data_IF_865287618046
#
_entry.id   IF_865287618046
#
_cell.length_a   1.000
_cell.length_b   1.000
_cell.length_c   1.000
_cell.angle_alpha   90.00
_cell.angle_beta   90.00
_cell.angle_gamma   90.00
#
_symmetry.space_group_name_H-M   'P 1'
#
loop_
_entity.id
_entity.type
_entity.pdbx_description
1 polymer ?
#
# COMPACT_ATOMS: atom_id res chain seq x y z
N UNK A 1 4.38 6.38 12.61
CA UNK A 1 3.80 5.94 11.25
C UNK A 1 5.55 6.73 10.39
N UNK A 2 6.00 6.47 9.65
CA UNK A 2 7.15 6.94 8.97
C UNK A 2 6.77 7.86 7.73
N UNK A 3 6.59 8.85 7.27
CA UNK A 3 6.36 9.21 6.15
C UNK A 3 7.61 10.02 5.31
N UNK A 4 8.35 9.58 4.26
CA UNK A 4 9.13 9.71 3.58
C UNK A 4 8.68 10.92 2.50
N UNK A 5 9.09 11.80 2.19
CA UNK A 5 8.52 13.47 1.23
C UNK A 5 9.58 14.38 0.82
N UNK A 6 9.54 14.32 -0.47
CA UNK A 6 10.63 15.59 -0.88
C UNK A 6 10.20 17.27 -0.15
N UNK A 7 8.69 17.40 0.51
CA UNK A 7 8.33 18.57 1.34
C UNK A 7 8.23 18.19 2.60
N UNK A 8 9.00 18.67 3.86
CA UNK A 8 8.87 18.98 4.89
C UNK A 8 7.18 19.52 5.52
N UNK A 9 6.98 20.12 4.65
CA UNK A 9 5.98 21.33 5.05
C UNK A 9 4.73 20.67 4.67
N UNK A 10 4.70 19.94 3.52
CA UNK A 10 3.17 18.96 3.74
C UNK A 10 3.45 17.73 4.74
N UNK A 11 4.33 17.35 5.66
CA UNK A 11 4.16 16.30 6.39
C UNK A 11 3.99 16.92 7.70
N UNK A 12 4.00 18.36 7.73
CA UNK A 12 4.11 19.26 9.19
C UNK A 12 2.20 19.82 9.42
N UNK A 13 1.67 20.18 8.16
CA UNK A 13 0.55 20.59 8.07
C UNK A 13 -0.25 19.10 8.07
N UNK A 14 0.24 17.33 7.90
CA UNK A 14 -0.83 16.45 7.80
C UNK A 14 -0.75 16.39 9.61
N UNK A 15 0.53 16.74 10.23
CA UNK A 15 0.15 16.67 11.89
C UNK A 15 -0.47 17.21 12.81
N UNK A 16 -0.87 18.31 12.07
CA UNK A 16 -1.49 19.65 12.50
C UNK A 16 -3.00 19.12 12.28
N UNK A 17 -3.64 18.19 11.56
CA UNK A 17 -4.44 17.35 11.26
C UNK A 17 -4.77 16.66 11.77
N UNK A 18 -3.48 15.36 12.01
CA UNK A 18 -3.45 13.99 12.77
C UNK A 18 -3.17 13.95 13.98
N UNK A 19 -3.52 15.28 15.18
CA UNK A 19 -3.01 14.76 16.31
C UNK A 19 -2.60 13.77 16.87
N UNK A 20 -3.68 12.60 16.58
CA UNK A 20 -3.55 11.59 17.62
C UNK A 20 -2.78 10.47 16.68
N UNK A 21 -1.82 10.75 15.63
CA UNK A 21 -1.10 9.87 14.73
C UNK A 21 0.38 10.20 15.43
N UNK A 22 1.30 9.72 15.91
CA UNK A 22 2.57 9.67 15.74
C UNK A 22 3.09 9.47 14.61
N UNK A 23 3.88 10.87 13.85
CA UNK A 23 3.90 11.24 12.31
C UNK A 23 5.44 11.33 12.89
N UNK A 24 6.26 10.84 11.70
CA UNK A 24 7.66 10.58 11.76
C UNK A 24 8.21 11.55 10.15
N UNK A 25 8.78 12.48 9.86
CA UNK A 25 9.21 12.84 8.71
C UNK A 25 10.32 12.48 8.26
N UNK A 26 10.44 11.94 6.96
CA UNK A 26 11.97 11.62 6.59
C UNK A 26 12.22 11.98 5.09
N UNK A 27 13.11 12.56 4.67
CA UNK A 27 13.61 13.05 3.32
C UNK A 27 13.64 12.17 2.92
N UNK A 28 13.13 12.23 1.14
CA UNK A 28 13.19 11.36 0.19
C UNK A 28 14.37 10.63 -0.16
N UNK A 29 15.50 10.87 0.53
CA UNK A 29 17.29 10.50 -0.17
C UNK A 29 17.37 9.06 1.29
N UNK A 30 16.14 9.24 2.42
CA UNK A 30 16.12 7.72 3.34
C UNK A 30 15.01 7.32 2.73
N UNK A 31 14.43 7.11 1.68
CA UNK A 31 13.67 6.34 1.76
C UNK A 31 13.82 4.70 1.53
N UNK A 32 15.31 4.33 0.77
CA UNK A 32 15.89 3.19 1.54
C UNK A 32 15.99 2.35 2.73
N UNK A 33 16.50 3.47 3.41
CA UNK A 33 16.55 3.21 4.99
C UNK A 33 15.55 3.21 5.57
N UNK A 34 14.47 3.63 5.38
CA UNK A 34 13.30 3.55 6.05
C UNK A 34 12.65 2.06 5.60
N UNK A 35 12.43 1.89 4.47
CA UNK A 35 11.61 0.88 3.70
C UNK A 35 12.67 -0.43 4.48
N UNK A 36 14.44 -0.25 4.51
CA UNK A 36 14.70 -1.51 5.30
C UNK A 36 13.67 -1.69 6.73
N UNK A 37 13.82 -0.74 7.33
CA UNK A 37 13.22 -0.93 8.62
C UNK A 37 11.56 -1.00 9.05
N UNK A 38 10.90 -1.12 7.63
CA UNK A 38 9.43 -1.11 7.44
C UNK A 38 9.16 -3.14 6.91
N UNK A 39 7.89 -3.03 7.76
CA UNK A 39 7.63 -4.39 7.42
C UNK A 39 6.49 -3.99 6.01
N UNK A 40 5.49 -2.87 5.99
CA UNK A 40 4.31 -2.86 5.18
C UNK A 40 4.85 -1.25 4.85
N UNK A 41 4.48 -0.80 3.37
CA UNK A 41 5.10 0.08 2.53
C UNK A 41 3.83 0.45 1.51
N UNK A 42 3.70 2.01 1.66
CA UNK A 42 2.54 2.59 0.77
C UNK A 42 3.32 3.29 -0.18
N UNK A 43 3.17 3.19 -1.32
CA UNK A 43 3.45 3.87 -2.08
C UNK A 43 2.51 4.90 -2.72
N UNK A 44 2.80 6.41 -3.05
CA UNK A 44 1.88 7.04 -3.34
C UNK A 44 2.55 8.45 -4.12
N UNK A 45 3.35 8.42 -4.97
CA UNK A 45 4.34 9.75 -5.40
C UNK A 45 3.83 9.80 -7.21
N UNK A 46 3.87 10.67 -7.63
CA UNK A 46 4.13 11.37 -8.68
C UNK A 46 5.49 11.07 -9.52
N UNK A 47 6.49 10.02 -9.30
CA UNK A 47 7.53 9.55 -9.77
C UNK A 47 6.96 8.66 -11.26
N UNK A 48 7.29 9.16 -12.56
CA UNK A 48 7.19 8.52 -13.91
C UNK A 48 8.03 6.99 -13.55
N UNK A 49 8.91 6.83 -12.79
CA UNK A 49 9.75 5.42 -12.58
C UNK A 49 9.23 4.71 -11.51
N UNK A 50 10.25 3.51 -11.54
CA UNK A 50 9.87 2.91 -10.35
C UNK A 50 10.56 3.14 -9.00
N UNK A 51 10.13 3.65 -8.25
CA UNK A 51 11.08 3.86 -7.06
C UNK A 51 11.59 2.84 -6.63
N UNK A 52 10.88 1.59 -6.03
CA UNK A 52 11.45 0.28 -5.93
C UNK A 52 11.93 -0.52 -7.01
N UNK A 53 12.84 -1.50 -7.42
CA UNK A 53 13.14 -1.97 -8.54
C UNK A 53 13.50 -3.30 -7.68
N UNK A 54 14.21 -4.47 -8.69
CA UNK A 54 14.48 -5.56 -8.45
C UNK A 54 15.40 -5.79 -6.93
N UNK A 55 16.87 -5.25 -7.84
CA UNK A 55 17.92 -4.71 -7.67
C UNK A 55 17.67 -4.46 -5.91
N UNK A 56 16.96 -3.03 -5.64
CA UNK A 56 17.34 -1.97 -4.37
C UNK A 56 16.75 -3.02 -3.11
N UNK A 57 15.54 -3.64 -3.70
CA UNK A 57 14.80 -4.64 -2.99
C UNK A 57 15.19 -5.42 -2.27
N UNK A 58 15.98 -6.53 -3.33
CA UNK A 58 16.80 -7.60 -3.36
C UNK A 58 17.30 -7.48 -2.11
N UNK A 59 18.20 -6.21 -2.08
CA UNK A 59 19.44 -5.81 -1.15
C UNK A 59 18.81 -5.07 0.09
N UNK A 60 17.53 -5.01 0.77
CA UNK A 60 17.16 -4.73 1.86
C UNK A 60 17.24 -6.03 2.52
N UNK A 61 17.49 -5.74 4.27
CA UNK A 61 17.33 -7.11 4.97
C UNK A 61 16.03 -8.04 5.09
N UNK A 62 16.16 -9.31 5.60
CA UNK A 62 14.86 -9.61 5.86
C UNK A 62 14.12 -8.90 7.21
N UNK A 63 12.48 -8.81 6.96
CA UNK A 63 11.85 -8.27 7.97
C UNK A 63 11.56 -9.39 9.09
N UNK A 64 11.71 -9.46 10.32
CA UNK A 64 11.37 -10.02 11.61
C UNK A 64 10.12 -9.65 11.61
N UNK A 65 9.09 -9.95 11.04
CA UNK A 65 7.66 -10.53 10.93
C UNK A 65 7.54 -11.79 11.50
N UNK A 66 6.55 -11.60 12.22
CA UNK A 66 5.68 -12.93 12.72
C UNK A 66 4.60 -13.17 11.53
N UNK A 67 3.77 -12.30 10.44
CA UNK A 67 3.39 -12.55 9.15
C UNK A 67 4.00 -13.34 8.06
N UNK A 68 5.51 -14.39 8.58
CA UNK A 68 5.84 -14.93 7.38
C UNK A 68 7.39 -13.97 7.03
N UNK A 69 7.38 -13.18 7.88
CA UNK A 69 9.08 -12.77 6.79
C UNK A 69 8.90 -11.95 5.37
N UNK A 70 7.98 -11.77 5.13
CA UNK A 70 7.43 -10.82 3.39
C UNK A 70 7.53 -9.28 4.23
N UNK A 71 7.82 -8.62 3.31
CA UNK A 71 7.24 -7.19 3.11
C UNK A 71 6.44 -6.94 1.79
N UNK A 72 5.30 -6.36 2.49
CA UNK A 72 4.80 -5.97 1.72
C UNK A 72 4.10 -4.59 0.87
N UNK A 73 4.11 -4.30 -0.18
CA UNK A 73 4.23 -3.12 -0.81
C UNK A 73 2.70 -2.90 -1.25
N UNK A 74 2.33 -1.55 -1.01
CA UNK A 74 0.93 -1.36 -1.43
C UNK A 74 1.52 0.25 -1.93
N UNK A 75 0.98 -0.17 -4.03
CA UNK A 75 1.55 1.08 -4.59
C UNK A 75 -0.11 1.21 -5.22
N UNK A 76 -0.20 2.41 -4.65
CA UNK A 76 -1.39 3.09 -5.28
C UNK A 76 -0.92 4.20 -6.39
N UNK A 77 -0.06 4.74 -6.78
CA UNK A 77 0.50 5.46 -7.77
C UNK A 77 0.46 4.86 -9.09
N UNK A 78 -0.18 5.71 -9.93
CA UNK A 78 -0.19 5.71 -11.64
C UNK A 78 0.86 6.98 -11.96
N UNK A 79 2.04 6.69 -12.62
CA UNK A 79 2.09 5.28 -12.64
C UNK A 79 2.69 4.19 -11.55
N UNK A 80 3.22 3.21 -11.68
CA UNK A 80 3.31 1.94 -10.57
C UNK A 80 4.74 2.69 -9.63
N UNK A 81 5.18 3.31 -8.58
CA UNK A 81 6.55 3.28 -8.13
C UNK A 81 6.58 2.10 -7.52
N UNK A 82 5.80 0.82 -7.59
CA UNK A 82 6.81 -0.86 -7.46
C UNK A 82 6.95 -1.26 -8.73
N UNK A 83 8.44 -1.64 -9.00
CA UNK A 83 8.47 -2.73 -10.61
C UNK A 83 7.86 -3.70 -10.28
N UNK A 84 7.27 -4.11 -11.31
CA UNK A 84 6.15 -5.14 -11.04
C UNK A 84 7.36 -7.01 -11.22
N UNK A 85 8.42 -6.90 -11.07
CA UNK A 85 9.45 -7.98 -10.84
C UNK A 85 10.09 -7.97 -9.50
N UNK A 86 9.35 -7.26 -8.63
CA UNK A 86 9.81 -7.39 -7.42
C UNK A 86 8.59 -8.48 -6.37
N UNK A 87 7.62 -8.66 -7.04
CA UNK A 87 6.72 -9.98 -7.31
C UNK A 87 7.22 -11.21 -7.08
N UNK A 88 8.56 -11.07 -7.55
CA UNK A 88 9.35 -12.28 -7.78
C UNK A 88 9.97 -13.16 -6.62
N UNK A 89 10.46 -11.81 -5.75
CA UNK A 89 11.15 -12.27 -4.75
C UNK A 89 10.42 -12.87 -3.53
N UNK A 90 11.34 -13.93 -3.02
CA UNK A 90 10.19 -14.49 -1.74
C UNK A 90 10.06 -13.92 -0.81
N UNK A 91 11.00 -12.97 -0.12
CA UNK A 91 10.38 -11.93 0.66
C UNK A 91 9.94 -10.75 0.55
N UNK A 92 9.20 -10.45 -0.67
CA UNK A 92 8.41 -9.19 -1.16
C UNK A 92 7.22 -9.84 -1.07
N UNK A 93 5.88 -8.85 -0.81
CA UNK A 93 4.36 -8.99 -1.49
C UNK A 93 4.06 -7.97 -2.27
N UNK A 94 3.51 -7.33 -3.07
CA UNK A 94 3.02 -6.14 -4.28
C UNK A 94 2.04 -6.17 -4.71
N UNK A 95 0.85 -5.24 -3.85
CA UNK A 95 -0.09 -5.06 -4.17
C UNK A 95 -0.52 -3.73 -5.35
N UNK A 96 -1.25 -4.15 -6.30
CA UNK A 96 -1.42 -2.47 -6.79
C UNK A 96 -3.05 -2.04 -6.47
N UNK A 97 -3.32 -0.99 -7.36
CA UNK A 97 -4.57 -0.33 -7.33
C UNK A 97 -5.61 -1.59 -8.24
N UNK A 98 -5.03 -2.66 -9.15
CA UNK A 98 -6.13 -3.41 -9.54
C UNK A 98 -6.13 -3.94 -8.81
N UNK A 99 -5.40 -4.53 -7.92
CA UNK A 99 -5.55 -5.96 -7.21
C UNK A 99 -6.50 -5.70 -6.26
N UNK A 100 -6.59 -4.57 -5.66
CA UNK A 100 -7.44 -4.08 -5.16
C UNK A 100 -9.19 -3.88 -5.56
N UNK A 101 -9.09 -4.18 -7.07
CA UNK A 101 -10.82 -4.10 -7.20
C UNK A 101 -11.20 -5.00 -7.23
N UNK A 102 -10.36 -6.56 -7.21
CA UNK A 102 -10.91 -7.46 -7.71
C UNK A 102 -11.31 -8.12 -6.29
N UNK A 103 -11.16 -7.57 -5.39
CA UNK A 103 -11.53 -7.55 -3.91
C UNK A 103 -13.21 -7.08 -3.43
N UNK A 104 -12.70 -5.52 -4.55
CA UNK A 104 -14.37 -4.73 -4.95
C UNK A 104 -15.43 -5.61 -5.52
N UNK A 105 -15.16 -6.25 -6.62
CA UNK A 105 -16.09 -6.89 -7.64
C UNK A 105 -16.51 -7.77 -6.95
N UNK A 106 -15.30 -8.69 -6.07
CA UNK A 106 -16.17 -10.27 -5.02
C UNK A 106 -17.26 -9.46 -4.02
N UNK A 107 -17.34 -8.25 -3.60
CA UNK A 107 -18.35 -7.60 -2.61
C UNK A 107 -19.41 -7.24 -3.66
N UNK A 108 -19.65 -6.92 -4.90
CA UNK A 108 -20.11 -6.15 -5.63
C UNK A 108 -21.68 -7.70 -5.96
N UNK A 109 -21.50 -8.46 -6.14
CA UNK A 109 -21.70 -9.95 -6.30
C UNK A 109 -22.58 -10.24 -5.18
N UNK A 110 -21.38 -10.17 -4.16
CA UNK A 110 -22.55 -10.02 -2.67
C UNK A 110 -23.59 -8.65 -2.36
N UNK A 111 -23.26 -7.85 -2.85
CA UNK A 111 -24.54 -7.04 -2.80
C UNK A 111 -25.81 -7.11 -3.22
N UNK A 112 -25.36 -7.67 -4.71
CA UNK A 112 -26.51 -7.63 -5.89
C UNK A 112 -27.05 -9.12 -5.14
N UNK A 113 -26.80 -10.20 -4.54
CA UNK A 113 -27.11 -11.10 -4.00
C UNK A 113 -28.11 -10.86 -2.83
N UNK A 114 -28.11 -9.84 -1.88
CA UNK A 114 -28.28 -9.16 -0.92
C UNK A 114 -29.53 -8.34 -1.50
N UNK A 115 -29.99 -7.35 -2.19
CA UNK A 115 -30.47 -6.92 -3.15
C UNK A 115 -31.51 -7.89 -3.82
N UNK A 116 -31.15 -9.11 -4.60
CA UNK A 116 -32.53 -10.12 -4.95
C UNK A 116 -33.36 -10.95 -3.63
N UNK A 117 -32.49 -11.11 -2.55
CA UNK A 117 -33.17 -11.58 -1.34
C UNK A 117 -34.18 -10.58 -0.90
N UNK A 118 -33.99 -9.35 -1.03
CA UNK A 118 -34.63 -8.39 -0.37
C UNK A 118 -35.71 -7.92 -1.11
N UNK A 119 -35.93 -8.29 -2.61
CA UNK A 119 -36.78 -7.85 -3.67
C UNK A 119 -37.73 -9.02 -3.26
N UNK A 120 -37.24 -10.49 -3.21
CA UNK A 120 -38.24 -11.88 -2.91
C UNK A 120 -38.96 -11.80 -2.15
N UNK A 121 -38.51 -10.90 -0.44
CA UNK A 121 -39.28 -11.42 0.54
C UNK A 121 -40.64 -9.69 -0.09
N UNK A 122 -40.40 -8.54 -0.25
CA UNK A 122 -41.08 -7.91 -0.79
C UNK A 122 -42.59 -8.28 -1.80
N UNK A 123 -42.04 -9.41 -2.72
CA UNK A 123 -43.60 -9.87 -3.59
C UNK A 123 -44.41 -10.85 -2.37
N UNK A 124 -43.71 -11.44 -1.21
CA UNK A 124 -44.66 -12.56 -0.60
C UNK A 124 -45.73 -12.16 0.61
N UNK A 125 -45.77 -10.83 0.81
CA UNK A 125 -46.26 -9.84 1.78
C UNK A 125 -48.00 -9.44 1.42
#
# INVERSE_FOLDING_TARGET
>A
MVVVNRTEDRVAAIREELTDADITYKPFSEMLACAAQADVIFTCTASEAPLFIKESVQALPSVNSEDGGRRLFIDISVPRNVEPSVSELEGACVYNVDDLKEVVEANKEDRLRKKMEAEVISETI
#
